data_IF_955577260124
#
_entry.id   IF_955577260124
#
_cell.length_a   1.000
_cell.length_b   1.000
_cell.length_c   1.000
_cell.angle_alpha   90.00
_cell.angle_beta   90.00
_cell.angle_gamma   90.00
#
_symmetry.space_group_name_H-M   'P 1'
#
loop_
_entity.id
_entity.type
_entity.pdbx_description
1 polymer ?
#
# COMPACT_ATOMS: atom_id res chain seq x y z
N UNK A 1 -18.91 -11.52 -13.77
CA UNK A 1 -17.61 -11.46 -13.66
C UNK A 1 -17.79 -9.83 -13.20
N UNK A 2 -18.56 -9.07 -13.83
CA UNK A 2 -18.35 -7.21 -13.84
C UNK A 2 -18.73 -6.94 -12.76
N UNK A 3 -19.17 -7.55 -11.57
CA UNK A 3 -19.21 -6.83 -9.92
C UNK A 3 -18.08 -7.19 -9.38
N UNK A 4 -16.91 -8.55 -9.54
CA UNK A 4 -16.38 -8.89 -8.73
C UNK A 4 -14.87 -7.89 -9.06
N UNK A 5 -14.59 -7.40 -10.46
CA UNK A 5 -13.76 -6.78 -11.45
C UNK A 5 -13.95 -4.95 -10.88
N UNK A 6 -15.31 -4.63 -10.91
CA UNK A 6 -15.77 -3.40 -10.10
C UNK A 6 -14.82 -3.13 -8.54
N UNK A 7 -15.52 -3.68 -8.23
CA UNK A 7 -15.38 -4.13 -6.99
C UNK A 7 -13.75 -3.68 -6.39
N UNK A 8 -12.79 -4.61 -7.21
CA UNK A 8 -11.28 -4.81 -7.11
C UNK A 8 -10.83 -3.20 -7.81
N UNK A 9 -11.60 -2.57 -8.12
CA UNK A 9 -11.40 -1.32 -8.80
C UNK A 9 -11.95 0.08 -7.65
N UNK A 10 -13.07 -0.32 -7.72
CA UNK A 10 -13.69 0.86 -6.42
C UNK A 10 -13.02 0.75 -5.20
N UNK A 11 -12.51 0.02 -4.75
CA UNK A 11 -12.19 0.00 -3.25
C UNK A 11 -10.29 0.85 -3.57
N UNK A 12 -9.48 -0.02 -3.72
CA UNK A 12 -8.41 0.90 -4.28
C UNK A 12 -8.64 1.96 -4.75
N UNK A 13 -9.49 2.67 -5.56
CA UNK A 13 -9.84 4.17 -5.76
C UNK A 13 -10.34 5.09 -4.99
N UNK A 14 -11.55 4.16 -3.77
CA UNK A 14 -12.23 5.43 -2.91
C UNK A 14 -10.37 5.14 -1.33
N UNK A 15 -9.48 4.01 -1.51
CA UNK A 15 -8.68 4.22 -0.63
C UNK A 15 -8.05 5.27 -0.92
N UNK A 16 -7.13 5.13 -2.20
CA UNK A 16 -6.42 6.31 -2.75
C UNK A 16 -7.40 7.90 -1.92
N UNK A 17 -8.44 7.67 -2.71
CA UNK A 17 -9.18 9.53 -2.67
C UNK A 17 -9.57 9.86 -1.06
N UNK A 18 -9.71 9.23 -0.48
CA UNK A 18 -9.74 9.04 1.18
C UNK A 18 -8.20 9.08 2.26
N UNK A 19 -7.39 8.66 1.55
CA UNK A 19 -5.89 8.68 2.16
C UNK A 19 -5.23 10.64 1.67
N UNK A 20 -5.77 10.56 0.02
CA UNK A 20 -5.18 11.99 -0.21
C UNK A 20 -6.38 12.99 0.41
N UNK A 21 -7.36 12.70 1.03
CA UNK A 21 -8.44 13.98 1.53
C UNK A 21 -7.67 13.75 2.97
N UNK A 22 -7.07 12.77 3.69
CA UNK A 22 -6.60 12.81 4.88
C UNK A 22 -5.71 13.88 5.32
N UNK A 23 -4.51 13.71 4.31
CA UNK A 23 -3.38 14.62 4.10
C UNK A 23 -3.96 16.23 3.92
N UNK A 24 -5.18 16.33 4.01
CA UNK A 24 -5.90 17.67 4.25
C UNK A 24 -5.28 18.85 3.46
N UNK A 25 -5.33 18.56 2.35
CA UNK A 25 -4.49 19.48 1.01
C UNK A 25 -5.33 20.81 1.16
N UNK A 26 -6.63 20.72 1.37
CA UNK A 26 -7.58 22.91 1.32
C UNK A 26 -7.93 22.67 2.47
N UNK A 27 -7.31 22.60 3.66
CA UNK A 27 -7.72 22.68 5.36
C UNK A 27 -9.50 22.32 4.92
N UNK A 28 -10.16 21.91 4.51
CA UNK A 28 -11.55 21.75 4.43
C UNK A 28 -12.09 21.18 6.05
N UNK A 29 -11.39 20.60 6.79
CA UNK A 29 -11.62 19.73 7.51
C UNK A 29 -11.34 20.38 9.01
N UNK A 30 -11.69 20.84 10.11
CA UNK A 30 -11.45 21.44 11.27
C UNK A 30 -12.92 20.54 12.25
N UNK A 31 -12.90 19.68 12.92
CA UNK A 31 -11.93 19.56 13.76
C UNK A 31 -11.86 17.81 14.29
N UNK A 32 -10.64 17.48 15.41
CA UNK A 32 -10.00 15.99 15.88
C UNK A 32 -10.71 14.74 15.48
N UNK A 33 -12.04 15.19 15.66
CA UNK A 33 -13.05 14.27 16.36
C UNK A 33 -13.34 13.46 14.64
N UNK A 34 -13.26 14.21 13.59
CA UNK A 34 -13.93 13.91 12.15
C UNK A 34 -12.50 13.44 11.37
N UNK A 35 -11.11 13.89 11.51
CA UNK A 35 -9.76 13.12 11.42
C UNK A 35 -9.87 11.85 11.84
N UNK A 36 -9.93 11.67 13.32
CA UNK A 36 -10.23 9.72 13.98
C UNK A 36 -11.60 9.57 13.30
N UNK A 37 -12.54 9.60 12.80
CA UNK A 37 -13.47 9.42 12.23
C UNK A 37 -13.25 8.14 11.05
N UNK A 38 -12.30 9.43 9.93
CA UNK A 38 -12.04 9.22 8.59
C UNK A 38 -11.07 8.07 8.70
N UNK A 39 -9.88 8.02 9.73
CA UNK A 39 -8.74 7.11 10.29
C UNK A 39 -9.67 5.31 10.33
N UNK A 40 -10.46 6.01 10.94
CA UNK A 40 -11.23 4.29 11.42
C UNK A 40 -11.46 3.78 9.84
N UNK A 41 -12.79 5.12 8.96
CA UNK A 41 -12.98 4.37 8.11
C UNK A 41 -11.80 4.14 6.86
N UNK A 42 -10.85 4.60 6.74
CA UNK A 42 -9.42 4.16 6.17
C UNK A 42 -8.88 3.23 6.58
N UNK A 43 -8.77 2.54 7.83
CA UNK A 43 -8.42 1.52 8.35
C UNK A 43 -9.48 0.39 8.30
N UNK A 44 -10.91 0.07 7.88
CA UNK A 44 -11.88 -0.82 7.30
C UNK A 44 -11.38 -0.87 5.91
N UNK A 45 -11.39 0.51 5.58
CA UNK A 45 -11.20 0.07 3.95
C UNK A 45 -10.01 -0.75 3.56
N UNK A 46 -9.00 -0.50 4.47
CA UNK A 46 -7.57 -0.91 3.86
C UNK A 46 -8.11 -2.74 4.50
N UNK A 47 -8.22 -2.93 5.44
CA UNK A 47 -8.56 -4.13 5.91
C UNK A 47 -9.45 -5.00 4.65
N UNK A 48 -10.55 -4.50 4.12
CA UNK A 48 -11.33 -5.29 3.14
C UNK A 48 -10.24 -5.12 1.76
N UNK A 49 -9.03 -4.41 1.42
CA UNK A 49 -8.62 -4.43 0.19
C UNK A 49 -8.01 -5.23 0.40
N UNK A 50 -6.78 -5.22 1.49
CA UNK A 50 -5.93 -6.50 1.54
C UNK A 50 -6.58 -7.69 1.95
N UNK A 51 -8.06 -8.15 2.55
CA UNK A 51 -8.88 -9.20 2.10
C UNK A 51 -8.61 -9.63 0.62
N UNK A 52 -8.90 -8.34 -0.20
CA UNK A 52 -9.42 -9.05 -1.97
C UNK A 52 -7.80 -9.40 -2.65
N UNK A 53 -6.75 -8.50 -1.94
CA UNK A 53 -5.36 -9.16 -2.56
C UNK A 53 -4.98 -10.73 -1.95
N UNK A 54 -5.26 -11.16 -0.76
CA UNK A 54 -5.15 -12.49 -0.29
C UNK A 54 -6.13 -13.38 -0.86
N UNK A 55 -7.46 -12.51 -2.00
CA UNK A 55 -8.17 -13.82 -2.17
C UNK A 55 -7.88 -14.03 -3.86
N UNK A 56 -6.83 -12.78 -4.21
CA UNK A 56 -6.70 -13.45 -6.10
C UNK A 56 -6.16 -14.61 -6.30
N UNK A 57 -6.65 -15.01 -7.22
CA UNK A 57 -5.99 -16.56 -7.47
C UNK A 57 -5.63 -16.48 -9.31
N UNK A 58 -4.86 -16.64 -9.85
CA UNK A 58 -4.31 -16.81 -10.65
C UNK A 58 -5.03 -18.05 -11.48
N UNK A 59 -6.09 -17.26 -12.82
CA UNK A 59 -6.21 -18.21 -13.83
C UNK A 59 -5.92 -18.61 -14.90
N UNK A 60 -5.04 -18.07 -15.51
CA UNK A 60 -3.67 -18.27 -16.64
C UNK A 60 -2.55 -18.17 -16.62
N UNK A 61 -1.10 -18.38 -16.92
CA UNK A 61 -0.09 -17.76 -16.59
C UNK A 61 0.49 -16.71 -17.18
N UNK A 62 -0.33 -16.30 -17.81
CA UNK A 62 -0.57 -15.03 -18.70
C UNK A 62 -0.68 -14.11 -16.99
N UNK A 63 -2.03 -14.12 -16.11
CA UNK A 63 -2.04 -13.22 -15.24
C UNK A 63 -1.37 -13.60 -14.20
N UNK A 64 -0.61 -14.79 -14.33
CA UNK A 64 0.73 -14.66 -12.86
C UNK A 64 1.97 -13.89 -13.61
N UNK A 65 2.21 -14.05 -14.65
CA UNK A 65 3.18 -13.19 -14.93
C UNK A 65 2.74 -11.49 -14.75
N UNK A 66 1.99 -10.87 -15.13
CA UNK A 66 1.16 -9.71 -14.96
C UNK A 66 1.12 -9.10 -13.54
N UNK A 67 0.44 -10.62 -12.14
CA UNK A 67 0.42 -9.90 -11.01
C UNK A 67 1.90 -10.11 -10.75
N UNK A 68 3.13 -10.65 -10.81
CA UNK A 68 4.40 -10.55 -10.23
C UNK A 68 4.69 -9.68 -10.72
N UNK A 69 4.73 -8.97 -12.17
CA UNK A 69 4.97 -7.44 -12.53
C UNK A 69 4.95 -6.43 -12.02
N UNK A 70 3.06 -7.27 -11.72
CA UNK A 70 2.38 -5.60 -11.17
C UNK A 70 3.31 -5.40 -9.26
N UNK A 71 3.40 -6.21 -8.62
CA UNK A 71 3.73 -6.88 -7.49
C UNK A 71 5.24 -5.90 -7.18
N UNK A 72 5.79 -6.03 -8.51
CA UNK A 72 7.57 -5.96 -8.54
C UNK A 72 7.74 -4.29 -8.41
N UNK A 73 6.43 -3.74 -9.12
CA UNK A 73 6.68 -2.67 -9.75
C UNK A 73 6.01 -1.35 -8.33
N UNK A 74 5.15 -1.99 -7.90
CA UNK A 74 4.02 -1.38 -6.49
C UNK A 74 5.46 -1.77 -5.69
N UNK A 75 6.20 -2.57 -5.48
CA UNK A 75 7.22 -2.97 -4.34
C UNK A 75 8.35 -1.63 -4.71
N UNK A 76 8.96 -1.42 -5.97
CA UNK A 76 9.51 -0.49 -6.46
C UNK A 76 9.55 0.90 -6.23
N UNK A 77 7.85 1.43 -6.63
CA UNK A 77 7.52 3.03 -6.66
C UNK A 77 6.95 3.24 -5.04
N UNK A 78 7.12 1.71 -4.14
CA UNK A 78 6.67 2.00 -2.55
C UNK A 78 8.44 2.77 -1.62
N UNK A 79 9.30 1.40 -2.14
CA UNK A 79 10.72 1.87 -1.71
C UNK A 79 11.22 2.49 -2.02
N UNK A 80 10.97 3.69 -3.49
CA UNK A 80 11.64 4.79 -4.06
C UNK A 80 10.56 5.87 -2.80
N UNK A 81 9.74 5.95 -2.99
CA UNK A 81 8.46 6.79 -2.18
C UNK A 81 9.22 6.75 -0.81
N UNK A 82 9.76 5.96 0.01
CA UNK A 82 9.92 5.77 1.28
C UNK A 82 11.11 6.21 1.16
N UNK A 83 11.99 6.18 0.72
CA UNK A 83 13.72 6.67 0.75
C UNK A 83 13.58 7.99 0.08
N UNK A 84 13.03 8.69 -0.59
CA UNK A 84 12.58 10.05 -1.23
C UNK A 84 12.39 10.77 0.25
N UNK A 85 11.26 10.03 0.98
CA UNK A 85 11.04 10.74 2.25
C UNK A 85 11.66 10.78 2.89
N UNK A 86 12.53 9.75 3.49
CA UNK A 86 13.48 9.74 4.49
C UNK A 86 14.71 10.69 3.85
N UNK A 87 15.09 10.61 2.80
CA UNK A 87 16.55 12.04 2.64
C UNK A 87 15.76 13.21 3.11
N UNK A 88 14.24 13.65 2.36
CA UNK A 88 13.27 14.69 3.01
C UNK A 88 13.55 15.36 4.20
N UNK A 89 12.86 14.32 4.71
CA UNK A 89 12.81 14.29 6.39
C UNK A 89 14.43 14.39 7.12
N UNK A 90 15.15 13.84 6.81
CA UNK A 90 16.97 13.98 7.10
C UNK A 90 16.95 15.66 7.14
N UNK A 91 16.85 16.21 6.41
CA UNK A 91 17.30 17.76 6.04
C UNK A 91 16.41 18.67 7.30
N UNK A 92 14.80 18.09 7.63
CA UNK A 92 14.72 18.82 9.12
C UNK A 92 14.97 18.47 10.28
N UNK A 93 16.41 17.22 10.47
CA UNK A 93 17.03 17.12 11.66
C UNK A 93 15.35 15.72 12.45
N UNK A 94 14.26 15.16 11.68
CA UNK A 94 13.22 15.10 12.13
C UNK A 94 12.57 13.64 11.23
N UNK A 95 13.80 12.67 11.44
CA UNK A 95 13.27 11.54 11.00
C UNK A 95 12.10 10.84 11.57
N UNK A 96 11.19 10.38 10.84
CA UNK A 96 9.59 9.50 11.47
C UNK A 96 10.76 7.57 11.46
N UNK A 97 10.87 7.23 12.61
CA UNK A 97 11.65 5.99 12.65
C UNK A 97 10.48 5.02 11.74
N UNK A 98 9.26 5.58 11.94
CA UNK A 98 8.29 4.35 11.07
C UNK A 98 8.44 4.12 9.86
N UNK A 99 9.24 5.22 8.75
CA UNK A 99 9.51 5.60 7.72
C UNK A 99 10.63 3.95 7.66
N UNK A 100 11.92 4.01 8.07
CA UNK A 100 12.80 3.39 8.25
C UNK A 100 12.72 1.83 8.77
N UNK A 101 11.65 1.57 9.60
CA UNK A 101 11.51 0.58 9.31
C UNK A 101 9.92 0.20 8.53
N UNK A 102 9.27 0.75 8.52
CA UNK A 102 8.45 0.49 6.40
C UNK A 102 9.56 -0.43 6.07
N UNK A 103 10.70 0.32 5.33
CA UNK A 103 11.75 0.15 4.15
C UNK A 103 12.48 -1.08 4.46
N UNK A 104 12.73 -1.28 5.69
CA UNK A 104 13.53 -2.54 6.33
C UNK A 104 12.65 -3.50 6.37
N UNK A 105 11.28 -3.91 6.81
CA UNK A 105 10.17 -4.75 6.75
C UNK A 105 10.17 -5.57 5.48
N UNK A 106 10.07 -4.01 4.23
CA UNK A 106 9.31 -4.24 2.92
C UNK A 106 10.66 -5.43 2.08
N UNK A 107 12.34 -5.07 2.46
CA UNK A 107 13.33 -5.63 1.90
C UNK A 107 13.30 -6.80 2.58
N UNK A 108 13.23 -7.35 4.16
CA UNK A 108 13.07 -8.53 4.31
C UNK A 108 12.24 -9.31 4.17
N UNK A 109 11.18 -8.67 4.18
CA UNK A 109 10.07 -9.88 3.18
C UNK A 109 10.48 -9.85 2.52
N UNK A 110 10.66 -9.49 1.05
CA UNK A 110 11.23 -9.84 -0.36
C UNK A 110 12.16 -10.44 -0.33
N UNK A 111 13.28 -10.41 0.58
CA UNK A 111 14.25 -11.55 0.02
C UNK A 111 13.57 -13.01 1.10
N UNK A 112 12.87 -12.72 2.21
CA UNK A 112 12.57 -13.97 2.44
C UNK A 112 11.76 -14.82 1.99
N UNK A 113 10.88 -14.41 1.35
CA UNK A 113 9.74 -14.96 -0.21
C UNK A 113 10.57 -15.29 -0.98
N UNK A 114 11.54 -14.28 -1.90
CA UNK A 114 12.37 -14.98 -2.88
C UNK A 114 13.17 -16.53 -2.13
N UNK A 115 13.76 -16.49 -1.28
CA UNK A 115 14.32 -17.08 -0.89
C UNK A 115 13.97 -18.78 -0.80
N UNK A 116 12.52 -18.40 -0.23
CA UNK A 116 11.53 -19.62 0.27
C UNK A 116 11.06 -20.15 -1.37
N UNK A 117 11.03 -19.23 -2.30
CA UNK A 117 10.64 -19.16 -3.40
C UNK A 117 11.45 -20.45 -4.73
N UNK A 118 12.58 -19.98 -4.08
CA UNK A 118 13.62 -20.62 -5.16
C UNK A 118 14.34 -22.37 -4.05
N UNK A 119 13.68 -22.11 -2.76
CA UNK A 119 13.70 -23.84 -2.37
C UNK A 119 12.67 -24.81 -2.46
N UNK A 120 11.19 -24.29 -2.62
CA UNK A 120 10.19 -24.89 -2.94
C UNK A 120 9.17 -24.75 -3.71
N UNK A 121 10.06 -24.39 -4.89
CA UNK A 121 9.86 -24.31 -6.41
C UNK A 121 10.36 -25.12 -7.30
#
# INVERSE_FOLDING_TARGET
MKNKTLKEIIVPLALIVLSVLLLNPFHFWMPDMMIVCVLAVVLVLFAIFASLILKERAFDERDDMNRSLAGRNAFLAGSVILMLAIVVQEYSHSIDPWLVIALVVMIIVKIVTRFWSDKNL
#
